data_IF_978644491016
#
_entry.id   IF_978644491016
#
_cell.length_a   1.000
_cell.length_b   1.000
_cell.length_c   1.000
_cell.angle_alpha   90.00
_cell.angle_beta   90.00
_cell.angle_gamma   90.00
#
_symmetry.space_group_name_H-M   'P 1'
#
loop_
_entity.id
_entity.type
_entity.pdbx_description
1 polymer ?
#
# COMPACT_ATOMS: atom_id res chain seq x y z
N UNK A 1 16.59 2.72 2.22
CA UNK A 1 16.81 3.51 3.14
C UNK A 1 15.36 4.35 3.62
N UNK A 2 14.84 5.10 3.16
CA UNK A 2 13.74 5.52 3.54
C UNK A 2 12.76 4.53 3.82
N UNK A 3 12.06 3.44 3.68
CA UNK A 3 11.10 2.74 3.91
C UNK A 3 11.23 1.84 4.70
N UNK A 4 12.79 1.73 5.29
CA UNK A 4 13.84 1.13 6.35
C UNK A 4 14.49 -0.24 5.61
N UNK A 5 14.13 -0.62 4.09
CA UNK A 5 14.20 -1.82 3.61
C UNK A 5 16.02 -1.76 3.27
N UNK A 6 16.68 -0.60 3.33
CA UNK A 6 18.29 -1.06 3.18
C UNK A 6 18.85 0.08 4.03
N UNK A 7 19.47 -0.21 4.58
CA UNK A 7 20.91 0.65 5.78
C UNK A 7 21.48 1.49 4.77
N UNK A 8 21.28 2.97 5.64
CA UNK A 8 22.42 3.90 5.26
C UNK A 8 23.15 3.98 5.37
N UNK A 9 24.18 4.44 4.40
CA UNK A 9 25.76 4.61 4.18
C UNK A 9 26.36 5.88 5.00
N UNK A 10 25.42 6.57 4.94
CA UNK A 10 25.48 7.68 5.77
C UNK A 10 24.78 9.15 5.57
N UNK A 11 24.65 9.97 6.44
CA UNK A 11 23.22 10.77 6.36
C UNK A 11 22.19 10.54 7.31
N UNK A 12 21.51 11.46 7.77
CA UNK A 12 20.38 11.80 8.13
C UNK A 12 19.05 12.07 7.49
N UNK A 13 17.95 11.56 7.19
CA UNK A 13 17.04 12.05 6.62
C UNK A 13 15.51 11.99 7.75
N UNK A 14 14.56 13.11 7.43
CA UNK A 14 13.74 13.06 8.02
C UNK A 14 12.51 13.01 7.53
N UNK A 15 11.29 12.59 8.09
CA UNK A 15 9.96 13.10 7.55
C UNK A 15 8.90 12.87 8.36
N UNK A 16 8.25 14.09 8.81
CA UNK A 16 7.05 15.05 9.43
C UNK A 16 8.02 15.58 10.61
N UNK A 17 9.37 16.08 10.06
CA UNK A 17 10.41 16.34 11.52
C UNK A 17 11.06 15.58 12.13
N UNK A 18 10.78 14.16 11.91
CA UNK A 18 11.11 12.83 12.94
C UNK A 18 12.49 12.52 11.67
N UNK A 19 13.21 11.81 12.74
CA UNK A 19 14.62 11.24 11.93
C UNK A 19 13.88 9.69 11.61
N UNK A 20 14.31 9.01 10.88
CA UNK A 20 13.91 8.07 10.17
C UNK A 20 15.03 6.90 10.83
N UNK A 21 16.56 7.18 11.32
CA UNK A 21 17.00 5.86 12.00
C UNK A 21 16.82 6.04 13.60
N UNK A 22 16.44 7.07 14.18
CA UNK A 22 15.48 6.48 15.70
C UNK A 22 14.12 6.36 16.00
N UNK A 23 13.47 6.84 15.23
CA UNK A 23 11.93 6.53 15.21
C UNK A 23 11.87 5.80 14.01
N UNK A 24 12.06 4.35 13.22
CA UNK A 24 11.53 3.87 12.69
C UNK A 24 10.27 3.46 12.58
N UNK A 25 10.04 2.64 13.94
CA UNK A 25 8.70 2.08 13.88
C UNK A 25 7.32 3.28 13.41
N UNK A 26 7.79 4.18 14.05
CA UNK A 26 6.79 5.56 13.89
C UNK A 26 6.72 5.89 12.90
N UNK A 27 7.69 6.41 11.94
CA UNK A 27 7.52 7.01 10.82
C UNK A 27 7.40 5.63 9.73
N UNK A 28 7.35 3.89 9.85
CA UNK A 28 6.83 3.31 9.08
C UNK A 28 5.48 3.32 9.06
N UNK A 29 4.66 3.62 10.78
CA UNK A 29 2.93 3.52 10.60
C UNK A 29 2.35 4.88 9.97
N UNK A 30 3.11 6.13 9.73
CA UNK A 30 2.60 7.13 8.90
C UNK A 30 3.19 6.83 7.57
N UNK A 31 4.02 6.04 7.07
CA UNK A 31 4.34 5.69 5.35
C UNK A 31 2.99 4.62 4.92
N UNK A 32 2.57 5.01 3.95
CA UNK A 32 2.44 3.95 3.19
C UNK A 32 2.87 3.54 2.36
N UNK A 33 3.32 2.16 2.17
CA UNK A 33 4.43 1.23 1.63
C UNK A 33 3.59 0.28 0.64
N UNK A 34 3.73 0.36 -0.74
CA UNK A 34 2.98 -0.63 -1.97
C UNK A 34 4.56 -1.37 -2.77
N UNK A 35 4.85 -2.23 -2.02
CA UNK A 35 5.67 -3.60 -2.40
C UNK A 35 5.59 -3.49 -4.16
N UNK A 36 6.68 -3.25 -4.70
CA UNK A 36 6.78 -3.07 -6.22
C UNK A 36 6.25 -4.08 -7.26
N UNK A 37 6.61 -5.36 -6.53
CA UNK A 37 6.01 -6.40 -7.36
C UNK A 37 5.45 -7.55 -6.19
N UNK A 38 4.60 -8.36 -6.75
CA UNK A 38 3.98 -9.27 -5.55
C UNK A 38 3.35 -9.01 -4.00
N UNK A 39 3.00 -8.05 -4.09
CA UNK A 39 2.11 -7.48 -3.11
C UNK A 39 0.61 -7.91 -3.06
N UNK A 40 0.38 -8.70 -4.50
CA UNK A 40 -0.85 -9.10 -5.00
C UNK A 40 -1.06 -10.62 -4.80
N UNK A 41 -1.74 -11.32 -3.76
CA UNK A 41 -2.16 -12.58 -3.87
C UNK A 41 -3.14 -12.77 -4.87
N UNK A 42 -2.79 -13.88 -6.31
CA UNK A 42 -3.56 -13.97 -6.70
C UNK A 42 -4.74 -14.87 -6.69
N UNK A 43 -4.73 -15.32 -5.61
CA UNK A 43 -6.12 -16.03 -5.14
C UNK A 43 -7.22 -15.35 -4.22
N UNK A 44 -6.16 -14.09 -3.35
CA UNK A 44 -7.14 -13.42 -2.90
C UNK A 44 -7.76 -12.57 -3.32
N UNK A 45 -9.60 -12.13 -2.90
CA UNK A 45 -9.72 -11.45 -3.66
C UNK A 45 -9.88 -9.58 -3.50
N UNK A 46 -10.16 -8.64 -4.10
CA UNK A 46 -9.53 -7.08 -3.75
C UNK A 46 -9.97 -6.85 -2.09
N UNK A 47 -11.16 -7.58 -1.72
CA UNK A 47 -11.91 -7.49 -0.62
C UNK A 47 -11.15 -8.21 0.58
N UNK A 48 -10.33 -9.32 0.45
CA UNK A 48 -9.66 -9.96 1.28
C UNK A 48 -8.38 -9.15 1.40
N UNK A 49 -7.67 -8.99 0.37
CA UNK A 49 -6.39 -7.83 0.43
C UNK A 49 -6.66 -6.34 1.26
N UNK A 50 -7.74 -5.98 1.14
CA UNK A 50 -7.71 -4.69 1.80
C UNK A 50 -8.09 -5.25 3.63
N UNK A 51 -8.79 -5.82 3.59
CA UNK A 51 -9.15 -6.46 5.34
C UNK A 51 -8.06 -6.88 5.84
N UNK A 52 -7.11 -7.85 5.30
CA UNK A 52 -5.53 -8.15 5.76
C UNK A 52 -4.82 -6.73 6.04
N UNK A 53 -4.74 -6.04 5.16
CA UNK A 53 -3.88 -5.01 4.89
C UNK A 53 -4.42 -3.66 6.20
N UNK A 54 -5.75 -3.38 6.04
CA UNK A 54 -6.42 -2.95 7.63
C UNK A 54 -5.86 -3.56 8.81
N UNK A 55 -5.56 -4.52 8.62
CA UNK A 55 -5.70 -5.65 10.04
C UNK A 55 -4.02 -5.21 10.45
N UNK A 56 -2.92 -5.30 9.48
CA UNK A 56 -1.66 -5.26 9.65
C UNK A 56 -1.38 -4.09 10.26
N UNK A 57 -2.31 -2.99 9.74
CA UNK A 57 -1.84 -1.56 10.02
C UNK A 57 -2.53 -1.09 11.43
N UNK A 58 -2.88 -2.03 11.96
CA UNK A 58 -3.79 -2.20 13.94
C UNK A 58 -4.82 -1.20 13.48
N UNK A 59 -5.33 -1.01 12.02
CA UNK A 59 -6.84 -0.29 12.50
C UNK A 59 -7.79 -1.34 13.19
N UNK A 60 -8.42 -0.55 13.75
CA UNK A 60 -9.86 -1.27 14.75
C UNK A 60 -10.93 -2.30 13.96
N UNK A 61 -10.98 -3.26 14.14
CA UNK A 61 -12.15 -3.81 13.72
C UNK A 61 -13.26 -3.07 13.69
N UNK A 62 -14.07 -2.36 14.32
CA UNK A 62 -15.14 -1.59 13.84
C UNK A 62 -14.59 -0.45 13.11
N UNK A 63 -13.91 0.13 12.63
CA UNK A 63 -13.21 0.58 11.29
C UNK A 63 -13.05 0.09 10.19
N UNK A 64 -12.72 -1.08 10.02
CA UNK A 64 -11.92 -2.17 9.11
C UNK A 64 -13.17 -1.98 8.07
N UNK A 65 -14.09 -2.03 8.09
CA UNK A 65 -15.16 -2.46 6.70
C UNK A 65 -15.50 -1.19 5.95
N UNK A 66 -15.33 -0.32 6.65
CA UNK A 66 -15.67 1.56 6.70
C UNK A 66 -14.52 1.94 5.60
N UNK A 67 -12.97 1.11 5.95
CA UNK A 67 -11.92 1.48 4.95
C UNK A 67 -11.88 0.88 3.88
N UNK A 68 -12.00 -0.26 4.05
CA UNK A 68 -12.21 -1.32 3.22
C UNK A 68 -13.33 -1.08 2.20
N UNK A 69 -14.36 -0.32 2.59
CA UNK A 69 -15.26 -0.03 1.56
C UNK A 69 -15.15 1.27 0.84
N UNK A 70 -14.62 2.27 1.83
CA UNK A 70 -13.80 3.76 1.01
C UNK A 70 -12.94 3.34 -0.20
N UNK A 71 -11.67 2.36 0.54
CA UNK A 71 -10.94 2.30 -0.34
C UNK A 71 -11.18 1.24 -1.81
N UNK A 72 -11.92 0.40 -1.79
CA UNK A 72 -13.06 -0.21 -2.98
C UNK A 72 -13.61 0.92 -3.72
N UNK A 73 -14.66 1.90 -3.41
CA UNK A 73 -14.76 2.88 -3.93
C UNK A 73 -14.18 4.31 -4.89
N UNK A 74 -13.15 4.21 -3.98
CA UNK A 74 -12.64 5.63 -4.36
C UNK A 74 -11.37 4.86 -5.31
N UNK A 75 -11.11 3.70 -6.15
CA UNK A 75 -10.68 3.22 -7.14
C UNK A 75 -11.37 2.53 -7.86
N UNK A 76 -12.41 2.49 -7.19
CA UNK A 76 -13.44 1.83 -8.56
C UNK A 76 -13.71 0.44 -8.44
N UNK A 77 -13.29 -0.01 -7.43
CA UNK A 77 -12.62 -2.05 -7.50
C UNK A 77 -14.44 -2.60 -6.85
N UNK A 78 -15.24 -1.59 -6.68
CA UNK A 78 -16.21 -2.30 -6.24
C UNK A 78 -16.44 -3.58 -6.87
N UNK A 79 -16.95 -3.61 -8.20
CA UNK A 79 -17.47 -4.14 -9.29
C UNK A 79 -16.77 -5.75 -9.26
N UNK A 80 -15.17 -5.30 -9.03
CA UNK A 80 -14.39 -6.48 -9.05
C UNK A 80 -14.28 -6.92 -7.56
N UNK A 81 -15.05 -6.52 -6.36
CA UNK A 81 -14.20 -6.88 -4.78
C UNK A 81 -14.03 -8.12 -4.32
N UNK A 82 -15.45 -8.84 -4.82
CA UNK A 82 -14.81 -10.59 -4.34
C UNK A 82 -14.67 -11.14 -5.76
N UNK A 83 -14.19 -10.87 -6.73
CA UNK A 83 -13.25 -11.92 -7.41
C UNK A 83 -12.24 -11.45 -7.47
N UNK A 84 -10.79 -12.66 -7.77
CA UNK A 84 -9.47 -13.15 -7.13
C UNK A 84 -8.65 -11.95 -7.83
N UNK A 85 -7.71 -11.36 -7.31
CA UNK A 85 -6.42 -10.53 -7.92
C UNK A 85 -6.00 -11.27 -8.85
N UNK A 86 -5.83 -12.15 -9.14
CA UNK A 86 -5.23 -13.23 -10.32
C UNK A 86 -6.39 -12.92 -11.82
N UNK A 87 -7.34 -12.81 -11.64
CA UNK A 87 -7.60 -12.14 -12.37
C UNK A 87 -8.27 -11.06 -13.45
N UNK A 88 -7.33 -10.13 -12.48
CA UNK A 88 -7.30 -8.40 -12.21
C UNK A 88 -6.13 -7.97 -13.84
N UNK A 89 -6.95 -7.65 -14.66
CA UNK A 89 -5.66 -6.81 -15.67
C UNK A 89 -5.09 -6.11 -15.11
N UNK A 90 -3.84 -5.59 -15.71
CA UNK A 90 -2.53 -4.85 -14.79
C UNK A 90 -2.98 -3.86 -14.56
N UNK A 91 -4.24 -2.92 -15.11
CA UNK A 91 -4.78 -1.73 -14.78
C UNK A 91 -5.35 -1.96 -13.10
N UNK A 92 -6.26 -3.04 -13.14
CA UNK A 92 -6.75 -3.12 -12.05
C UNK A 92 -6.01 -3.58 -10.69
N UNK A 93 -5.31 -4.46 -11.14
CA UNK A 93 -4.01 -5.03 -9.68
C UNK A 93 -3.12 -3.30 -9.57
N UNK A 94 -3.15 -2.27 -10.54
CA UNK A 94 -1.91 -1.61 -9.75
C UNK A 94 -2.87 -0.62 -9.44
N UNK A 95 -4.27 -0.40 -9.36
CA UNK A 95 -5.54 -0.28 -8.25
C UNK A 95 -5.06 -0.50 -7.50
N UNK A 96 -5.91 -2.18 -6.82
CA UNK A 96 -5.77 -2.45 -5.85
C UNK A 96 -4.49 -1.86 -5.16
N UNK A 97 -3.05 -2.33 -5.61
CA UNK A 97 -1.72 -2.13 -5.13
C UNK A 97 -2.10 -0.62 -4.50
N UNK A 98 -2.69 0.02 -5.19
CA UNK A 98 -2.59 1.72 -5.14
C UNK A 98 -3.48 1.95 -3.60
N UNK A 99 -4.97 1.00 -3.63
CA UNK A 99 -5.58 1.04 -2.13
C UNK A 99 -5.19 0.67 -1.29
N UNK A 100 -4.39 -0.94 -1.42
CA UNK A 100 -3.34 -0.92 -0.62
C UNK A 100 -2.67 0.33 0.29
N UNK A 101 -1.77 0.75 -0.16
CA UNK A 101 -0.64 1.72 -0.09
C UNK A 101 -1.52 3.50 0.77
N UNK A 102 -2.98 3.45 0.40
CA UNK A 102 -3.79 4.26 0.96
C UNK A 102 -4.77 3.90 2.23
N UNK A 103 -4.40 2.58 2.00
CA UNK A 103 -4.93 2.02 4.07
C UNK A 103 -4.37 2.71 4.66
N UNK A 104 -5.10 3.05 5.90
CA UNK A 104 -4.58 3.78 7.15
C UNK A 104 -3.85 5.32 7.20
N UNK A 105 -4.49 6.19 6.27
CA UNK A 105 -4.36 7.57 5.54
C UNK A 105 -3.28 7.91 6.59
N UNK A 106 -2.02 7.31 5.45
CA UNK A 106 -0.73 7.58 5.64
C UNK A 106 -0.43 9.16 5.27
N UNK A 107 0.89 9.68 6.18
CA UNK A 107 0.54 11.46 5.80
C UNK A 107 1.46 11.36 4.40
N UNK A 108 2.02 10.27 4.16
CA UNK A 108 3.44 10.28 2.97
C UNK A 108 3.15 9.02 1.99
N UNK A 109 2.50 8.70 1.03
CA UNK A 109 2.57 8.14 0.42
C UNK A 109 3.65 7.21 -0.41
N UNK A 110 5.12 6.31 -0.58
CA UNK A 110 5.66 5.97 -1.40
C UNK A 110 5.27 5.46 -2.79
N UNK A 111 5.41 6.04 -3.94
CA UNK A 111 4.72 4.77 -5.33
C UNK A 111 6.04 4.88 -6.31
N UNK A 112 6.66 3.87 -6.18
CA UNK A 112 7.61 3.84 -6.81
C UNK A 112 7.40 3.13 -8.04
N UNK A 113 6.98 3.97 -9.17
CA UNK A 113 6.75 3.43 -10.18
C UNK A 113 8.09 2.83 -11.07
N UNK A 114 8.01 1.65 -11.32
CA UNK A 114 9.23 0.94 -12.60
C UNK A 114 8.73 1.01 -13.84
N UNK A 115 9.12 1.85 -14.76
CA UNK A 115 8.77 1.97 -15.77
C UNK A 115 9.50 0.18 -15.99
N UNK A 116 8.39 -0.08 -17.25
CA UNK A 116 8.70 -1.32 -17.28
C UNK A 116 10.02 -1.03 -18.60
N UNK A 117 11.16 -2.14 -18.36
CA UNK A 117 11.65 -1.67 -19.43
C UNK A 117 11.13 -2.42 -21.12
N UNK A 118 11.08 -1.10 -21.69
CA UNK A 118 10.37 -1.58 -23.33
C UNK A 118 9.15 -0.97 -23.77
N UNK A 119 8.24 -0.14 -23.28
CA UNK A 119 7.43 0.64 -23.57
C UNK A 119 7.04 1.83 -22.79
N UNK A 120 7.17 2.78 -23.93
CA UNK A 120 7.22 4.01 -24.33
C UNK A 120 5.96 4.99 -24.07
N UNK A 121 5.44 5.51 -23.25
CA UNK A 121 4.27 6.69 -22.83
C UNK A 121 2.75 6.68 -24.05
#
# INVERSE_FOLDING_TARGET
>A
MLTGDETTTGGEAFIGGRSILRDLLRVQQSLGYCPQFDALFEDLTAREHLELYTRLRGIPWKDEERVVQWALEKLELAKYADKPAGTYSGGNKRKLSTAIALIGYPSLIFLVSGGLPGRGW
#
